data_IF_840012328638
#
_entry.id   IF_840012328638
#
_cell.length_a   1.000
_cell.length_b   1.000
_cell.length_c   1.000
_cell.angle_alpha   90.00
_cell.angle_beta   90.00
_cell.angle_gamma   90.00
#
_symmetry.space_group_name_H-M   'P 1'
#
loop_
_entity.id
_entity.type
_entity.pdbx_description
1 polymer ?
#
# COMPACT_ATOMS: atom_id res chain seq x y z
N UNK A 1 6.19 -2.63 2.33
CA UNK A 1 7.14 -3.65 3.17
C UNK A 1 8.23 -3.72 3.51
N UNK A 2 9.07 -2.43 2.96
CA UNK A 2 10.46 -1.92 3.76
C UNK A 2 10.22 -1.54 5.02
N UNK A 3 9.23 -1.13 5.54
CA UNK A 3 9.13 -0.07 6.42
C UNK A 3 10.08 -1.08 7.78
N UNK A 4 10.96 -2.10 7.92
CA UNK A 4 11.15 -2.73 9.51
C UNK A 4 12.40 -3.04 8.50
N UNK A 5 13.32 -2.34 9.45
CA UNK A 5 14.71 -3.40 9.44
C UNK A 5 15.28 -3.73 8.09
N UNK A 6 15.11 -2.73 6.76
CA UNK A 6 15.21 -2.44 5.47
C UNK A 6 15.59 -3.81 4.79
N UNK A 7 14.59 -4.83 5.14
CA UNK A 7 13.64 -6.26 4.41
C UNK A 7 12.16 -6.00 3.72
N UNK A 8 11.91 -6.55 3.03
CA UNK A 8 10.68 -7.37 2.26
C UNK A 8 9.95 -8.00 3.49
N UNK A 9 9.07 -7.41 4.70
CA UNK A 9 8.26 -8.23 5.33
C UNK A 9 6.94 -7.77 5.50
N UNK A 10 6.26 -9.04 5.20
CA UNK A 10 4.87 -9.71 4.99
C UNK A 10 4.04 -9.03 5.72
N UNK A 11 4.53 -9.23 7.44
CA UNK A 11 4.16 -8.51 8.90
C UNK A 11 3.30 -7.32 8.64
N UNK A 12 4.70 -6.65 8.33
CA UNK A 12 4.71 -5.04 7.78
C UNK A 12 3.34 -4.55 7.11
N UNK A 13 3.26 -5.40 5.98
CA UNK A 13 2.16 -5.09 5.59
C UNK A 13 0.60 -5.10 5.97
N UNK A 14 1.07 -6.61 6.59
CA UNK A 14 -0.73 -7.11 7.49
C UNK A 14 -0.84 -5.38 8.33
N UNK A 15 0.09 -5.42 9.46
CA UNK A 15 0.10 -4.51 10.47
C UNK A 15 -0.70 -3.13 9.87
N UNK A 16 -0.53 -2.57 8.34
CA UNK A 16 -0.90 -1.50 7.65
C UNK A 16 -2.27 -1.41 7.90
N UNK A 17 -2.87 -2.75 6.51
CA UNK A 17 -3.82 -3.42 6.73
C UNK A 17 -4.76 -3.68 7.98
N UNK A 18 -4.14 -4.08 8.84
CA UNK A 18 -5.17 -4.48 9.91
C UNK A 18 -5.56 -2.93 10.80
N UNK A 19 -4.11 -2.03 10.21
CA UNK A 19 -4.39 -0.65 11.36
C UNK A 19 -5.91 -0.07 10.32
N UNK A 20 -5.62 0.19 9.14
CA UNK A 20 -6.34 0.81 8.32
C UNK A 20 -7.65 0.49 8.60
N UNK A 21 -8.09 -0.78 8.46
CA UNK A 21 -9.43 -1.56 8.72
C UNK A 21 -10.01 -1.41 10.34
N UNK A 22 -8.95 -1.04 11.60
CA UNK A 22 -9.46 -0.68 12.54
C UNK A 22 -9.63 0.76 12.49
N UNK A 23 -9.09 1.69 11.75
CA UNK A 23 -9.80 3.13 11.38
C UNK A 23 -10.58 3.04 10.76
N UNK A 24 -11.36 1.61 10.56
CA UNK A 24 -12.69 1.49 9.29
C UNK A 24 -12.42 2.24 8.24
N UNK A 25 -11.50 1.85 7.35
CA UNK A 25 -11.36 2.00 5.98
C UNK A 25 -10.87 0.16 5.33
N UNK A 26 -11.77 0.52 4.01
CA UNK A 26 -11.87 -0.65 3.03
C UNK A 26 -10.36 -0.43 2.43
N UNK A 27 -9.01 -1.17 2.92
CA UNK A 27 -8.17 -1.13 2.20
C UNK A 27 -7.38 -2.35 0.86
N UNK A 28 -7.04 -1.78 0.05
CA UNK A 28 -6.72 -2.35 -1.39
C UNK A 28 -5.12 -2.47 -1.47
N UNK A 29 -4.64 -3.66 -1.48
CA UNK A 29 -2.97 -4.03 -1.36
C UNK A 29 -2.64 -4.30 -3.52
N UNK A 30 -1.80 -2.70 -3.85
CA UNK A 30 -1.10 -3.39 -5.07
C UNK A 30 0.20 -4.18 -4.68
N UNK A 31 0.76 -5.44 -5.70
CA UNK A 31 1.93 -5.95 -5.28
C UNK A 31 3.09 -5.90 -6.86
N UNK A 32 3.93 -5.50 -6.58
CA UNK A 32 4.89 -5.82 -8.35
C UNK A 32 4.96 -7.13 -8.13
N UNK A 33 4.99 -8.11 -9.59
CA UNK A 33 5.35 -9.22 -9.69
C UNK A 33 6.38 -9.57 -9.25
N UNK A 34 7.49 -9.32 -8.75
CA UNK A 34 8.39 -10.26 -7.78
C UNK A 34 8.34 -9.76 -6.16
N UNK A 35 6.63 -9.27 -5.55
CA UNK A 35 6.55 -9.40 -4.14
C UNK A 35 6.59 -10.88 -3.81
N UNK A 36 5.98 -11.78 -4.25
CA UNK A 36 6.40 -13.34 -3.97
C UNK A 36 7.33 -13.83 -3.92
N UNK A 37 8.68 -13.61 -4.50
CA UNK A 37 10.04 -14.27 -4.72
C UNK A 37 10.51 -13.12 -3.65
N UNK A 38 10.34 -11.82 -3.08
CA UNK A 38 11.19 -11.12 -1.75
C UNK A 38 10.53 -11.94 -0.48
N UNK A 39 9.45 -12.12 -0.52
CA UNK A 39 8.98 -12.51 0.70
C UNK A 39 8.73 -14.17 0.88
N UNK A 40 8.65 -15.06 0.01
CA UNK A 40 8.21 -16.37 0.29
C UNK A 40 9.51 -16.90 -0.90
N UNK A 41 10.19 -16.48 -1.19
CA UNK A 41 11.27 -17.22 -2.30
C UNK A 41 10.38 -18.27 -3.54
N UNK A 42 9.49 -17.59 -3.55
CA UNK A 42 8.45 -17.98 -4.48
C UNK A 42 7.77 -17.50 -5.60
N UNK A 43 6.84 -17.42 -6.34
CA UNK A 43 6.09 -17.02 -7.00
C UNK A 43 4.39 -16.56 -6.48
N UNK A 44 3.86 -15.56 -6.37
CA UNK A 44 2.38 -15.47 -5.56
C UNK A 44 1.43 -14.94 -6.14
N UNK A 45 0.32 -15.39 -6.81
CA UNK A 45 -0.58 -14.44 -7.00
C UNK A 45 -1.83 -14.14 -6.28
N UNK A 46 -2.80 -13.04 -6.63
CA UNK A 46 -3.47 -12.42 -6.56
C UNK A 46 -3.99 -13.24 -5.07
N UNK A 47 -4.62 -14.38 -5.20
CA UNK A 47 -5.34 -15.07 -4.25
C UNK A 47 -4.89 -15.38 -2.82
N UNK A 48 -2.96 -15.69 -3.09
CA UNK A 48 -2.02 -16.26 -2.31
C UNK A 48 -2.09 -15.14 -0.86
N UNK A 49 -1.44 -13.73 -2.05
CA UNK A 49 -2.14 -12.65 -0.93
C UNK A 49 -3.09 -11.71 -0.57
N UNK A 50 -4.11 -12.50 -0.79
CA UNK A 50 -5.28 -12.18 -0.12
C UNK A 50 -5.51 -12.56 1.19
N UNK A 51 -5.02 -14.53 0.60
CA UNK A 51 -5.19 -15.20 2.12
C UNK A 51 -4.05 -14.88 2.97
N UNK A 52 -3.08 -14.41 2.92
CA UNK A 52 -1.92 -13.55 3.94
C UNK A 52 -2.40 -12.81 4.75
N UNK A 53 -3.01 -11.94 3.62
CA UNK A 53 -3.59 -10.41 4.49
C UNK A 53 -4.44 -10.33 4.93
N UNK A 54 -5.29 -11.76 5.03
CA UNK A 54 -6.67 -12.21 5.48
C UNK A 54 -7.83 -11.21 4.91
N UNK A 55 -7.34 -11.00 3.20
CA UNK A 55 -8.64 -9.97 2.55
C UNK A 55 -8.88 -10.68 1.32
N UNK A 56 -10.22 -10.03 1.12
CA UNK A 56 -10.94 -10.76 -0.03
C UNK A 56 -10.37 -10.64 -1.32
N UNK A 57 -9.96 -11.34 -2.30
CA UNK A 57 -9.43 -11.42 -3.18
C UNK A 57 -9.29 -10.02 -4.22
N UNK A 58 -10.15 -9.50 -4.72
CA UNK A 58 -10.51 -8.13 -5.13
C UNK A 58 -9.64 -7.02 -4.36
N UNK A 59 -9.84 -7.32 -3.43
CA UNK A 59 -9.09 -6.02 -2.71
C UNK A 59 -7.18 -6.12 -2.92
N UNK A 60 -6.97 -7.25 -3.59
CA UNK A 60 -5.38 -7.49 -3.79
C UNK A 60 -5.04 -8.08 -5.29
N UNK A 61 -4.15 -6.58 -6.18
CA UNK A 61 -3.73 -7.20 -7.51
C UNK A 61 -1.98 -7.49 -7.28
N UNK A 62 -1.48 -7.79 -7.90
CA UNK A 62 -0.50 -8.67 -8.24
C UNK A 62 0.15 -8.16 -9.51
N UNK A 63 0.89 -7.16 -10.09
CA UNK A 63 0.58 -6.81 -11.39
C UNK A 63 1.60 -8.56 -12.40
N UNK A 64 1.13 -7.94 -13.73
CA UNK A 64 2.09 -8.80 -14.28
C UNK A 64 3.63 -8.70 -14.44
N UNK A 65 4.20 -9.93 -14.86
CA UNK A 65 5.83 -9.38 -15.01
C UNK A 65 6.01 -8.52 -16.17
N UNK A 66 7.18 -7.69 -15.91
CA UNK A 66 7.79 -6.66 -16.79
C UNK A 66 6.60 -5.31 -16.84
N UNK A 67 5.78 -5.13 -16.35
CA UNK A 67 5.20 -3.97 -16.01
C UNK A 67 5.26 -3.56 -14.22
N UNK A 68 5.51 -1.83 -14.47
CA UNK A 68 5.21 -1.35 -12.86
C UNK A 68 4.09 -1.26 -12.26
N UNK A 69 4.29 -1.48 -10.75
CA UNK A 69 2.72 -1.19 -9.93
C UNK A 69 2.24 0.01 -9.88
N UNK A 70 3.31 1.05 -9.85
CA UNK A 70 3.06 2.19 -9.78
C UNK A 70 2.00 2.55 -10.62
N UNK A 71 1.28 2.58 -12.00
CA UNK A 71 0.51 3.09 -12.94
C UNK A 71 -0.29 2.22 -11.91
N UNK A 72 -0.23 1.03 -12.01
CA UNK A 72 -1.96 0.58 -11.56
C UNK A 72 -2.64 1.08 -10.13
N UNK A 73 -1.39 1.14 -9.15
CA UNK A 73 -1.68 2.20 -7.91
C UNK A 73 -2.46 2.92 -8.03
N UNK A 74 -1.59 4.14 -9.10
CA UNK A 74 -2.48 5.32 -9.37
C UNK A 74 -3.61 5.33 -10.30
N UNK A 75 -3.89 4.59 -11.04
CA UNK A 75 -5.02 4.17 -11.96
C UNK A 75 -5.82 3.69 -10.88
N UNK A 76 -6.16 2.87 -9.69
CA UNK A 76 -6.94 2.24 -9.09
C UNK A 76 -7.26 3.59 -7.88
N UNK A 77 -6.11 3.96 -7.59
CA UNK A 77 -6.64 5.36 -6.70
C UNK A 77 -7.35 5.98 -7.03
N UNK A 78 -6.94 7.11 -8.49
CA UNK A 78 -7.86 7.65 -9.14
C UNK A 78 -9.49 7.30 -9.12
N UNK A 79 -9.79 5.96 -10.04
CA UNK A 79 -10.59 5.14 -10.35
C UNK A 79 -11.61 5.48 -8.93
N UNK A 80 -10.93 5.04 -7.75
CA UNK A 80 -12.01 4.60 -6.92
C UNK A 80 -11.72 5.87 -5.55
N UNK A 81 -11.64 7.33 -6.25
CA UNK A 81 -11.20 8.12 -5.16
C UNK A 81 -10.68 7.87 -3.46
N UNK A 82 -9.61 7.12 -4.07
CA UNK A 82 -8.89 6.66 -2.49
C UNK A 82 -7.35 7.12 -2.58
N UNK A 83 -7.11 7.39 -1.11
CA UNK A 83 -5.67 7.67 -1.05
C UNK A 83 -4.91 6.93 -0.83
N UNK A 84 -3.32 6.79 -1.51
CA UNK A 84 -2.48 5.91 -1.48
C UNK A 84 -1.90 6.41 0.08
N UNK A 85 -1.21 4.62 0.52
CA UNK A 85 0.29 4.32 1.84
C UNK A 85 1.06 4.15 0.80
N UNK A 86 2.37 5.22 1.13
CA UNK A 86 3.62 4.87 0.56
C UNK A 86 4.29 6.00 0.83
N UNK A 87 5.52 5.73 0.65
CA UNK A 87 6.74 6.64 1.29
C UNK A 87 7.56 6.95 -0.60
N UNK A 88 7.02 6.64 -1.41
CA UNK A 88 7.45 6.99 -2.85
C UNK A 88 6.92 8.51 -3.18
N UNK A 89 7.41 9.29 -3.76
CA UNK A 89 6.91 10.46 -4.23
C UNK A 89 5.90 10.47 -5.47
N UNK A 90 6.32 9.56 -6.50
CA UNK A 90 6.14 9.44 -8.00
C UNK A 90 6.46 10.19 -9.04
N UNK A 91 7.82 11.01 -8.65
CA UNK A 91 7.89 12.43 -9.22
C UNK A 91 7.30 11.81 -11.00
N UNK A 92 7.97 11.18 -11.33
CA UNK A 92 8.22 10.24 -12.44
C UNK A 92 6.41 10.44 -13.20
N UNK A 93 5.62 10.01 -12.29
CA UNK A 93 4.16 10.01 -13.04
C UNK A 93 3.60 11.29 -12.62
N UNK A 94 4.05 12.26 -12.22
CA UNK A 94 3.32 13.34 -11.30
C UNK A 94 2.75 13.98 -12.94
N UNK A 95 3.19 13.81 -13.74
CA UNK A 95 2.58 14.74 -15.38
C UNK A 95 1.36 14.05 -15.67
N UNK A 96 0.91 12.71 -15.95
CA UNK A 96 0.02 11.82 -15.77
C UNK A 96 -0.95 11.47 -14.18
N UNK A 97 -0.38 12.02 -13.67
CA UNK A 97 -1.08 11.58 -12.46
C UNK A 97 -0.96 12.86 -11.05
N UNK A 98 -0.90 14.18 -11.75
CA UNK A 98 -1.07 15.47 -10.46
C UNK A 98 -1.61 15.11 -9.47
N UNK A 99 -2.28 14.59 -8.84
CA UNK A 99 -3.05 14.17 -7.46
C UNK A 99 -1.89 13.57 -6.74
N UNK A 100 -0.56 13.03 -7.37
CA UNK A 100 0.79 12.51 -6.07
C UNK A 100 0.77 13.81 -5.84
N UNK A 101 0.58 15.26 -6.09
CA UNK A 101 1.20 16.50 -5.39
C UNK A 101 -0.16 16.98 -4.52
N UNK A 102 -1.00 16.76 -4.41
CA UNK A 102 -2.20 16.94 -3.93
C UNK A 102 -1.81 16.27 -2.18
N UNK A 103 -2.11 17.75 -1.33
CA UNK A 103 -1.82 17.24 0.33
C UNK A 103 -3.11 16.28 0.66
N UNK A 104 -2.23 14.99 1.24
CA UNK A 104 -3.39 14.14 1.73
C UNK A 104 -3.57 13.04 0.94
N UNK A 105 -2.92 12.83 -0.66
CA UNK A 105 -3.46 11.96 -0.97
C UNK A 105 -2.26 10.90 -1.02
N UNK A 106 -1.11 11.27 -0.60
CA UNK A 106 -0.28 10.32 -0.40
C UNK A 106 0.36 10.09 1.33
N UNK A 107 -0.29 9.44 1.89
CA UNK A 107 -0.18 9.05 3.34
C UNK A 107 1.11 8.12 3.22
N UNK A 108 2.45 8.82 4.10
CA UNK A 108 3.23 8.48 4.47
C UNK A 108 3.32 7.92 5.98
N UNK A 109 4.34 6.99 5.93
CA UNK A 109 4.23 5.75 7.08
C UNK A 109 5.29 5.25 7.60
N UNK A 110 5.02 4.11 8.51
CA UNK A 110 6.29 3.94 8.77
C UNK A 110 5.81 2.76 9.88
N UNK A 111 6.99 1.21 10.51
CA UNK A 111 6.70 1.06 11.73
C UNK A 111 7.74 2.00 12.69
N UNK A 112 7.13 2.32 13.94
CA UNK A 112 8.03 2.95 15.29
C UNK A 112 7.32 2.17 16.47
N UNK A 113 8.02 1.39 17.30
CA UNK A 113 8.49 0.90 18.29
C UNK A 113 7.18 -0.14 18.06
N UNK A 114 7.07 -0.89 17.36
CA UNK A 114 6.48 -2.25 16.80
C UNK A 114 4.92 -1.63 16.29
N UNK A 115 4.48 -0.15 16.13
CA UNK A 115 2.93 0.24 15.85
C UNK A 115 3.27 1.02 14.53
N UNK A 116 2.34 0.61 13.78
CA UNK A 116 1.91 1.83 12.14
C UNK A 116 1.87 3.16 12.96
N UNK A 117 2.70 3.75 11.89
CA UNK A 117 1.97 5.30 12.18
C UNK A 117 2.19 6.09 11.04
N UNK A 118 0.61 6.72 10.97
CA UNK A 118 -0.05 7.05 9.45
C UNK A 118 -0.15 8.97 9.44
N UNK A 119 0.92 9.58 8.56
CA UNK A 119 0.94 11.02 8.84
C UNK A 119 -0.07 11.95 8.57
N UNK A 120 -0.91 11.39 7.66
CA UNK A 120 -1.83 11.92 7.01
C UNK A 120 -3.22 11.37 7.50
N UNK A 121 -3.83 10.61 8.55
CA UNK A 121 -4.84 9.74 9.30
C UNK A 121 -4.67 10.28 9.92
N UNK A 122 -4.03 10.43 10.82
CA UNK A 122 -4.15 11.20 12.50
C UNK A 122 -4.32 12.34 12.40
N UNK A 123 -4.41 13.42 11.76
CA UNK A 123 -4.70 14.67 11.83
C UNK A 123 -6.51 14.91 11.06
N UNK A 124 -7.42 14.05 10.65
CA UNK A 124 -8.75 14.08 11.09
C UNK A 124 -9.11 13.09 12.16
N UNK A 125 -8.24 12.87 13.06
CA UNK A 125 -8.94 12.55 14.71
C UNK A 125 -8.43 13.75 15.85
N UNK A 126 -8.13 14.76 15.44
CA UNK A 126 -7.56 16.08 16.40
C UNK A 126 -7.81 17.38 15.99
N UNK A 127 -9.80 17.21 15.84
CA UNK A 127 -10.12 18.42 16.24
C UNK A 127 -11.06 18.43 17.12
N UNK A 128 -11.06 18.61 18.21
CA UNK A 128 -12.02 18.76 19.47
C UNK A 128 -11.29 20.42 20.37
#
# INVERSE_FOLDING_TARGET
>A
MHWQAGAPQLATVKSVVDSLIVLGYVPGVVFDANAGWKLQGRYLHDSDFARLLGLEQRQVLVVEKGTPADPFLLKTAREFDARIVTNDRYRDWAESHPEVQRQGFLIRGGIRDGKVWLQELEAASGSQ
#
